data_IF_577496278170
#
_entry.id   IF_577496278170
#
_cell.length_a   1.000
_cell.length_b   1.000
_cell.length_c   1.000
_cell.angle_alpha   90.00
_cell.angle_beta   90.00
_cell.angle_gamma   90.00
#
_symmetry.space_group_name_H-M   'P 1'
#
loop_
_entity.id
_entity.type
_entity.pdbx_description
1 polymer ?
#
# COMPACT_ATOMS: atom_id res chain seq x y z
N UNK A 1 16.94 -12.45 13.48
CA UNK A 1 15.74 -12.60 12.99
C UNK A 1 15.15 -11.97 12.21
N UNK A 2 14.93 -11.68 10.54
CA UNK A 2 14.67 -10.64 10.16
C UNK A 2 12.88 -10.92 10.04
N UNK A 3 12.18 -9.38 10.30
CA UNK A 3 10.67 -9.64 10.33
C UNK A 3 10.23 -8.96 9.11
N UNK A 4 9.62 -9.92 8.62
CA UNK A 4 8.90 -9.55 6.46
C UNK A 4 7.37 -10.04 7.23
N UNK A 5 6.67 -9.30 6.58
CA UNK A 5 5.10 -8.54 6.53
C UNK A 5 4.66 -9.11 5.13
N UNK A 6 3.69 -10.14 4.82
CA UNK A 6 3.55 -10.42 3.85
C UNK A 6 1.84 -9.81 3.46
N UNK A 7 1.26 -8.94 2.78
CA UNK A 7 -0.06 -8.75 2.50
C UNK A 7 -0.90 -9.71 1.54
N UNK A 8 -1.87 -9.90 2.51
CA UNK A 8 -2.64 -11.19 1.73
C UNK A 8 -4.03 -10.52 1.18
N UNK A 9 -3.58 -10.09 -0.14
CA UNK A 9 -4.79 -9.10 -1.21
C UNK A 9 -6.32 -10.05 -0.79
N UNK A 10 -6.62 -11.43 -0.98
CA UNK A 10 -7.53 -12.23 -0.60
C UNK A 10 -8.55 -11.96 0.85
N UNK A 11 -7.28 -11.02 1.38
CA UNK A 11 -8.58 -10.35 2.81
C UNK A 11 -8.95 -9.19 2.50
N UNK A 12 -8.86 -8.30 1.31
CA UNK A 12 -8.93 -7.30 1.03
C UNK A 12 -10.50 -7.49 -0.12
N UNK A 13 -11.19 -8.39 0.21
CA UNK A 13 -12.50 -8.86 -0.12
C UNK A 13 -13.81 -7.95 -0.55
N UNK A 14 -13.74 -7.15 -0.15
CA UNK A 14 -14.62 -5.27 -0.51
C UNK A 14 -14.25 -4.94 -1.21
N UNK A 15 -14.63 -4.21 -2.21
CA UNK A 15 -13.94 -2.85 -2.51
C UNK A 15 -14.16 -1.54 -1.96
N UNK A 16 -13.88 -0.56 -1.28
CA UNK A 16 -14.39 0.65 -0.80
C UNK A 16 -15.13 1.30 -1.42
N UNK A 17 -16.32 1.89 -0.71
CA UNK A 17 -17.53 2.63 -1.30
C UNK A 17 -17.52 3.56 -2.22
N UNK A 18 -16.42 4.21 -1.95
CA UNK A 18 -16.00 5.61 -2.40
C UNK A 18 -14.21 5.89 -2.56
N UNK A 19 -14.06 6.13 -3.44
CA UNK A 19 -12.41 6.82 -3.46
C UNK A 19 -12.15 7.54 -2.33
N UNK A 20 -12.99 8.17 -1.39
CA UNK A 20 -12.48 8.77 0.03
C UNK A 20 -11.80 7.91 1.00
N UNK A 21 -13.05 6.73 0.91
CA UNK A 21 -12.90 5.41 2.05
C UNK A 21 -11.62 4.51 1.59
N UNK A 22 -11.25 4.50 0.18
CA UNK A 22 -10.16 3.85 -0.37
C UNK A 22 -8.72 4.29 -0.07
N UNK A 23 -8.91 5.91 -0.05
CA UNK A 23 -7.81 6.56 0.18
C UNK A 23 -7.21 6.38 1.97
N UNK A 24 -8.28 6.19 2.58
CA UNK A 24 -8.54 6.42 3.97
C UNK A 24 -7.81 5.05 4.04
N UNK A 25 -7.93 3.74 3.32
CA UNK A 25 -7.59 2.45 3.84
C UNK A 25 -6.15 2.50 3.19
N UNK A 26 -5.71 3.04 2.30
CA UNK A 26 -4.45 2.82 2.25
C UNK A 26 -3.54 3.77 2.66
N UNK A 27 -3.56 4.79 3.46
CA UNK A 27 -2.92 5.36 4.52
C UNK A 27 -2.90 4.88 6.00
N UNK A 28 -4.01 4.50 6.26
CA UNK A 28 -3.95 3.28 7.39
C UNK A 28 -3.04 2.16 7.12
N UNK A 29 -2.94 1.65 6.45
CA UNK A 29 -2.47 0.46 5.41
C UNK A 29 -0.67 1.20 5.62
N UNK A 30 -0.41 2.14 4.87
CA UNK A 30 0.81 3.09 5.16
C UNK A 30 1.57 2.74 6.25
N UNK A 31 0.41 3.67 7.34
CA UNK A 31 0.67 3.73 8.59
C UNK A 31 0.88 3.07 9.76
N UNK A 32 0.38 1.68 9.41
CA UNK A 32 0.53 0.23 10.10
C UNK A 32 1.81 -0.24 9.48
N UNK A 33 2.63 -0.19 8.77
CA UNK A 33 3.88 -0.53 8.14
C UNK A 33 5.16 0.53 8.47
N UNK A 34 4.99 1.39 8.27
CA UNK A 34 5.96 2.69 8.87
C UNK A 34 5.97 2.44 10.65
N UNK A 35 4.68 1.76 11.42
CA UNK A 35 5.20 1.47 12.42
C UNK A 35 5.82 0.32 12.74
N UNK A 36 5.34 -0.48 11.86
CA UNK A 36 6.03 -2.18 11.48
C UNK A 36 7.69 -1.69 11.74
N UNK A 37 7.91 -1.02 10.35
CA UNK A 37 9.22 -0.66 10.28
C UNK A 37 10.15 0.03 11.26
N UNK A 38 9.48 0.75 11.87
CA UNK A 38 9.89 1.48 12.85
C UNK A 38 10.93 -0.02 14.24
N UNK A 39 9.85 -1.08 13.90
CA UNK A 39 9.74 -2.05 14.97
C UNK A 39 10.78 -3.13 14.64
N UNK A 40 11.91 -2.71 13.05
CA UNK A 40 12.61 -3.34 12.35
C UNK A 40 11.78 -4.30 11.42
N UNK A 41 10.44 -4.38 10.96
CA UNK A 41 10.42 -4.61 9.42
C UNK A 41 10.98 -4.18 8.52
N UNK A 42 11.48 -5.35 7.19
CA UNK A 42 12.58 -4.91 6.39
C UNK A 42 11.56 -5.09 5.37
N UNK A 43 10.50 -5.88 4.99
CA UNK A 43 10.69 -6.29 3.65
C UNK A 43 8.61 -6.41 3.81
N UNK A 44 7.94 -5.91 2.86
CA UNK A 44 6.48 -6.36 2.79
C UNK A 44 6.13 -7.11 1.59
N UNK A 45 6.04 -8.40 1.05
CA UNK A 45 5.75 -8.66 0.11
C UNK A 45 4.43 -9.02 -0.16
N UNK A 46 4.21 -8.44 -1.58
CA UNK A 46 2.87 -8.41 -2.00
C UNK A 46 3.15 -9.25 -3.66
N UNK A 47 1.54 -10.08 -3.87
CA UNK A 47 1.76 -10.59 -4.79
C UNK A 47 1.88 -9.49 -6.39
N UNK A 48 2.04 -10.30 -7.65
CA UNK A 48 2.25 -9.54 -8.57
C UNK A 48 1.30 -8.47 -9.19
N UNK A 49 0.02 -9.30 -8.92
CA UNK A 49 -1.38 -8.50 -8.62
C UNK A 49 -1.58 -7.98 -8.07
N UNK A 50 -0.85 -7.50 -7.29
CA UNK A 50 -0.88 -6.31 -6.25
C UNK A 50 -1.39 -4.64 -6.96
N UNK A 51 -0.55 -4.72 -7.85
CA UNK A 51 -0.19 -3.47 -8.83
C UNK A 51 -2.32 -3.03 -9.62
N UNK A 52 -2.70 -4.14 -9.78
CA UNK A 52 -3.76 -4.33 -10.57
C UNK A 52 -4.68 -4.23 -9.67
N UNK A 53 -4.59 -4.29 -8.22
CA UNK A 53 -5.52 -4.17 -7.62
C UNK A 53 -6.57 -3.34 -7.50
N UNK A 54 -8.18 -3.09 -7.38
CA UNK A 54 -9.19 -2.35 -7.29
C UNK A 54 -9.42 -1.65 -6.16
N UNK A 55 -8.99 -0.47 -6.00
CA UNK A 55 -9.47 0.13 -4.42
C UNK A 55 -10.81 0.19 -4.14
N UNK A 56 -11.44 0.82 -5.11
CA UNK A 56 -12.82 1.36 -5.33
C UNK A 56 -13.25 1.24 -6.87
N UNK A 57 -14.35 1.64 -7.17
CA UNK A 57 -15.02 1.71 -8.41
C UNK A 57 -14.62 2.48 -9.24
N UNK A 58 -13.88 2.55 -10.40
CA UNK A 58 -12.54 2.85 -11.13
C UNK A 58 -12.13 3.40 -10.99
N UNK A 59 -11.49 3.18 -9.53
CA UNK A 59 -9.86 3.31 -8.64
C UNK A 59 -9.06 2.61 -7.94
N UNK A 60 -8.31 1.76 -9.22
CA UNK A 60 -7.11 1.26 -9.35
C UNK A 60 -6.42 1.75 -8.39
N UNK A 61 -5.41 1.00 -7.92
CA UNK A 61 -4.49 1.21 -7.09
C UNK A 61 -3.45 1.93 -7.91
N UNK A 62 -2.75 1.72 -9.08
CA UNK A 62 -2.21 2.70 -10.28
C UNK A 62 -2.18 3.74 -10.23
N UNK A 63 -3.87 4.35 -9.71
CA UNK A 63 -4.57 5.67 -10.04
C UNK A 63 -4.00 6.02 -8.80
N UNK A 64 -4.70 5.72 -7.52
CA UNK A 64 -3.97 5.61 -6.42
C UNK A 64 -2.93 6.77 -6.27
N UNK A 65 -1.58 5.78 -6.44
CA UNK A 65 -0.39 6.29 -6.37
C UNK A 65 -0.22 7.85 -7.44
N UNK A 66 -1.13 7.69 -8.63
CA UNK A 66 -0.66 9.08 -9.33
C UNK A 66 -1.98 10.11 -8.68
N UNK A 67 -2.81 9.99 -7.78
CA UNK A 67 -3.51 10.53 -7.29
C UNK A 67 -3.18 12.00 -6.14
N UNK A 68 -3.46 13.14 -7.04
CA UNK A 68 -2.64 14.16 -6.46
C UNK A 68 -3.44 14.80 -5.09
N UNK A 69 -4.73 14.35 -4.32
CA UNK A 69 -5.51 14.41 -3.32
C UNK A 69 -4.48 13.67 -2.47
N UNK A 70 -4.12 12.82 -2.60
CA UNK A 70 -3.01 11.64 -1.35
C UNK A 70 -1.56 12.86 -1.57
N UNK A 71 -1.19 12.61 -0.19
CA UNK A 71 -0.28 12.76 0.62
C UNK A 71 1.00 12.37 -0.38
N UNK A 72 1.98 13.20 -0.77
CA UNK A 72 3.21 13.12 -1.36
C UNK A 72 4.17 12.15 -0.82
N UNK A 73 4.46 12.31 0.43
CA UNK A 73 5.18 11.07 1.51
C UNK A 73 4.72 9.72 1.19
N UNK A 74 3.22 9.63 1.30
CA UNK A 74 2.10 8.24 1.18
C UNK A 74 2.73 7.49 -0.33
N UNK A 75 2.89 8.76 -1.42
CA UNK A 75 2.60 7.80 -2.08
C UNK A 75 4.37 7.87 -3.03
N UNK A 76 5.44 8.63 -2.53
CA UNK A 76 6.74 8.47 -2.53
C UNK A 76 7.05 6.53 -1.83
N UNK A 77 6.66 6.52 -0.59
CA UNK A 77 6.78 5.43 -0.13
C UNK A 77 6.31 4.51 -0.98
N UNK A 78 5.38 4.24 -2.04
CA UNK A 78 5.04 3.34 -2.68
C UNK A 78 5.86 2.56 -3.84
N UNK A 79 6.60 4.17 -4.12
CA UNK A 79 7.14 3.89 -5.17
C UNK A 79 8.25 3.30 -5.77
N UNK A 80 9.10 2.49 -5.09
CA UNK A 80 10.86 1.92 -5.25
C UNK A 80 11.22 0.97 -5.07
N UNK A 81 10.74 0.21 -5.39
CA UNK A 81 10.41 -1.41 -5.10
C UNK A 81 12.07 -2.51 -4.92
N UNK A 82 13.02 -1.35 -4.84
CA UNK A 82 14.44 -2.03 -4.23
C UNK A 82 15.12 -1.09 -3.51
N UNK A 83 15.31 -0.19 -3.14
CA UNK A 83 15.64 0.95 -2.19
C UNK A 83 15.22 0.47 -0.86
N UNK A 84 16.50 0.70 0.52
CA UNK A 84 16.30 0.93 1.76
C UNK A 84 15.17 1.99 1.96
N UNK A 85 14.04 1.70 1.66
CA UNK A 85 12.41 2.60 1.68
C UNK A 85 11.39 2.38 1.01
N UNK A 86 11.24 1.15 0.47
CA UNK A 86 10.30 0.75 -0.39
C UNK A 86 8.97 -0.17 0.65
N UNK A 87 8.17 -0.31 0.14
CA UNK A 87 6.86 -0.95 0.45
C UNK A 87 6.53 -2.29 -0.09
N UNK A 88 6.94 -2.56 -1.69
CA UNK A 88 6.87 -3.28 -2.75
C UNK A 88 7.73 -3.84 -3.37
N UNK A 89 7.80 -5.09 -2.68
CA UNK A 89 9.33 -6.23 -3.49
C UNK A 89 8.07 -7.08 -4.02
#
# INVERSE_FOLDING_TARGET
MDLEMVFNELSARTLAPDISTARQWMSELISTIREARSRGLKVVRTNEDFHAMVLAENYPFSRWRNDREVNREERTFSENPCDEGSFIC
#
